data_IF_169680369546
#
_entry.id   IF_169680369546
#
_cell.length_a   1.000
_cell.length_b   1.000
_cell.length_c   1.000
_cell.angle_alpha   90.00
_cell.angle_beta   90.00
_cell.angle_gamma   90.00
#
_symmetry.space_group_name_H-M   'P 1'
#
loop_
_entity.id
_entity.type
_entity.pdbx_description
1 polymer ?
#
# COMPACT_ATOMS: atom_id res chain seq x y z
N UNK A 1 16.67 26.97 -32.28
CA UNK A 1 17.22 25.66 -32.16
C UNK A 1 16.92 25.73 -30.62
N UNK A 2 16.38 24.80 -29.80
CA UNK A 2 16.03 24.37 -28.33
C UNK A 2 17.52 23.96 -27.92
N UNK A 3 17.94 24.27 -26.42
CA UNK A 3 18.58 23.96 -25.65
C UNK A 3 18.35 23.28 -24.76
N UNK A 4 18.64 22.26 -25.17
CA UNK A 4 18.17 20.92 -24.18
C UNK A 4 19.11 20.31 -23.08
N UNK A 5 19.00 20.56 -22.42
CA UNK A 5 19.99 20.11 -20.88
C UNK A 5 19.30 18.89 -20.51
N UNK A 6 20.44 17.69 -19.89
CA UNK A 6 20.12 16.33 -19.26
C UNK A 6 21.14 16.33 -17.67
N UNK A 7 19.98 16.37 -16.85
CA UNK A 7 20.57 15.95 -15.02
C UNK A 7 20.16 14.57 -14.68
N UNK A 8 21.69 14.50 -13.91
CA UNK A 8 21.26 12.86 -13.51
C UNK A 8 21.09 13.56 -11.88
N UNK A 9 19.96 12.26 -10.81
CA UNK A 9 19.47 12.83 -9.66
C UNK A 9 19.62 11.98 -9.07
N UNK A 10 20.38 11.83 -7.78
CA UNK A 10 20.67 11.18 -6.85
C UNK A 10 20.36 11.29 -5.37
N UNK A 11 19.21 10.53 -4.79
CA UNK A 11 18.68 11.03 -3.36
C UNK A 11 19.71 10.43 -2.14
N UNK A 12 20.07 11.13 -1.05
CA UNK A 12 20.69 11.00 -0.27
C UNK A 12 19.62 11.28 1.28
N UNK A 13 19.05 11.08 0.95
CA UNK A 13 17.94 10.98 1.99
C UNK A 13 16.66 10.43 1.43
N UNK A 14 15.85 9.77 2.45
CA UNK A 14 14.50 9.43 1.69
C UNK A 14 13.70 10.33 1.58
N UNK A 15 13.16 10.48 0.32
CA UNK A 15 12.44 11.14 -0.86
C UNK A 15 10.99 11.31 -0.51
N UNK A 16 10.25 12.13 -0.64
CA UNK A 16 8.74 11.74 -0.68
C UNK A 16 7.92 13.32 -1.77
N UNK A 17 7.19 12.39 -2.76
CA UNK A 17 6.34 13.18 -3.31
C UNK A 17 4.91 12.84 -3.24
N UNK A 18 4.26 13.40 -2.93
CA UNK A 18 2.91 13.30 -2.92
C UNK A 18 2.07 13.45 -4.01
N UNK A 19 0.99 12.60 -4.11
CA UNK A 19 -0.03 13.15 -4.72
C UNK A 19 -1.30 13.36 -4.17
N UNK A 20 -1.58 13.72 -3.12
CA UNK A 20 -2.45 14.07 -2.44
C UNK A 20 -3.36 12.72 -1.61
N UNK A 21 -3.16 11.23 -2.33
CA UNK A 21 -3.87 10.36 -1.61
C UNK A 21 -3.20 9.99 -0.77
N UNK A 22 -3.94 8.74 0.35
CA UNK A 22 -3.57 8.10 1.76
C UNK A 22 -3.77 6.76 1.43
N UNK A 23 -2.90 5.49 1.77
CA UNK A 23 -3.85 4.25 2.11
C UNK A 23 -4.30 4.13 3.66
N UNK A 24 -5.79 4.14 3.72
CA UNK A 24 -5.81 3.53 5.47
C UNK A 24 -5.68 1.91 5.90
N UNK A 25 -6.26 1.69 6.83
CA UNK A 25 -5.64 0.69 7.29
C UNK A 25 -6.84 -0.93 6.42
N UNK A 26 -8.17 -0.50 5.82
CA UNK A 26 -8.30 -1.59 5.10
C UNK A 26 -7.63 -1.67 4.03
N UNK A 27 -6.93 -0.76 3.17
CA UNK A 27 -6.32 -0.68 2.06
C UNK A 27 -4.33 -1.24 2.07
N UNK A 28 -3.97 -1.53 2.94
CA UNK A 28 -2.78 -2.28 3.67
C UNK A 28 -2.78 -3.39 4.77
N UNK A 29 -1.97 -4.13 4.81
CA UNK A 29 -1.56 -4.60 5.61
C UNK A 29 0.18 -4.69 6.20
N UNK A 30 0.18 -4.46 7.38
CA UNK A 30 2.00 -4.74 7.87
C UNK A 30 2.08 -5.82 8.51
N UNK A 31 2.89 -6.18 7.78
CA UNK A 31 3.61 -8.07 8.47
C UNK A 31 5.07 -8.02 8.20
N UNK A 32 5.28 -7.94 9.89
CA UNK A 32 6.84 -7.83 9.76
C UNK A 32 7.33 -6.50 9.62
N UNK A 33 8.85 -6.50 8.63
CA UNK A 33 9.12 -5.71 7.72
C UNK A 33 8.32 -5.12 6.82
N UNK A 34 7.07 -5.64 6.28
CA UNK A 34 6.76 -5.57 5.06
C UNK A 34 5.59 -4.97 4.92
N UNK A 35 5.02 -4.11 4.28
CA UNK A 35 3.78 -3.30 3.65
C UNK A 35 3.04 -4.14 2.90
N UNK A 36 2.23 -4.20 2.61
CA UNK A 36 1.35 -5.07 2.15
C UNK A 36 0.27 -4.35 1.29
N UNK A 37 0.45 -3.46 0.24
CA UNK A 37 -0.81 -2.71 -0.71
C UNK A 37 -1.75 -3.57 -1.27
N UNK A 38 -3.09 -3.93 -1.15
CA UNK A 38 -4.04 -5.42 -0.68
C UNK A 38 -4.60 -4.21 -2.36
N UNK A 39 -5.13 -5.35 -3.29
CA UNK A 39 -5.59 -5.15 -4.27
C UNK A 39 -7.57 -5.63 -4.17
N UNK A 40 -8.84 -5.20 -4.31
CA UNK A 40 -10.49 -5.34 -4.19
C UNK A 40 -10.24 -6.45 -4.89
N UNK A 41 -9.70 -6.53 -6.36
CA UNK A 41 -9.71 -7.40 -7.58
C UNK A 41 -9.48 -8.90 -6.70
N UNK A 42 -7.89 -8.50 -6.41
CA UNK A 42 -7.30 -10.05 -5.74
C UNK A 42 -7.78 -10.34 -4.54
N UNK A 43 -8.25 -9.52 -3.33
CA UNK A 43 -8.98 -9.93 -2.73
C UNK A 43 -10.32 -11.42 -3.29
N UNK A 44 -10.89 -10.76 -4.03
CA UNK A 44 -12.12 -11.09 -4.37
C UNK A 44 -12.03 -12.38 -5.23
N UNK A 45 -10.81 -12.06 -6.18
CA UNK A 45 -10.12 -13.86 -6.74
C UNK A 45 -9.49 -14.71 -5.75
N UNK A 46 -8.82 -14.46 -4.37
CA UNK A 46 -8.20 -14.87 -3.82
C UNK A 46 -8.81 -15.48 -2.49
N UNK A 47 -10.11 -14.97 -2.16
CA UNK A 47 -10.69 -15.01 -0.73
C UNK A 47 -12.09 -15.70 -1.22
N UNK A 48 -12.35 -16.70 -0.14
CA UNK A 48 -14.19 -17.14 -0.99
C UNK A 48 -14.71 -15.96 -0.68
N UNK A 49 -15.61 -15.94 -0.99
CA UNK A 49 -16.98 -15.04 -0.54
C UNK A 49 -17.83 -14.50 0.53
N UNK A 50 -17.78 -16.11 0.98
CA UNK A 50 -18.44 -15.84 3.06
C UNK A 50 -17.23 -15.39 3.81
N UNK A 51 -15.99 -15.17 3.32
CA UNK A 51 -14.74 -14.87 4.17
C UNK A 51 -14.95 -12.96 3.68
N UNK A 52 -14.95 -12.76 2.18
CA UNK A 52 -15.39 -11.48 2.00
C UNK A 52 -16.76 -10.38 2.68
N UNK A 53 -18.03 -11.44 2.45
CA UNK A 53 -18.90 -11.21 3.50
C UNK A 53 -18.81 -10.69 4.75
N UNK A 54 -18.25 -11.62 5.68
CA UNK A 54 -17.72 -11.41 6.71
C UNK A 54 -17.02 -10.22 7.51
N UNK A 55 -15.91 -9.88 6.58
CA UNK A 55 -15.11 -8.47 6.26
C UNK A 55 -16.27 -7.12 6.45
N UNK A 56 -16.54 -7.53 5.46
CA UNK A 56 -17.44 -5.75 5.11
C UNK A 56 -18.74 -5.90 5.99
N UNK A 57 -19.63 -7.53 6.02
CA UNK A 57 -20.40 -6.83 7.77
C UNK A 57 -19.58 -6.55 8.99
N UNK A 58 -18.72 -7.23 9.29
CA UNK A 58 -17.69 -6.61 10.17
C UNK A 58 -17.11 -5.10 10.22
N UNK A 59 -16.96 -4.35 9.36
CA UNK A 59 -16.55 -3.31 9.18
C UNK A 59 -18.15 -2.52 9.15
N UNK A 60 -18.73 -2.86 8.88
CA UNK A 60 -20.16 -2.24 9.06
C UNK A 60 -20.53 -1.80 10.38
N UNK A 61 -20.51 -3.34 10.98
CA UNK A 61 -20.35 -3.33 12.53
C UNK A 61 -19.81 -2.65 13.79
N UNK A 62 -18.85 -2.57 12.90
CA UNK A 62 -17.50 -1.75 13.80
C UNK A 62 -16.39 -3.13 14.65
N UNK A 63 -16.89 -4.03 14.06
CA UNK A 63 -16.20 -5.06 14.84
C UNK A 63 -14.12 -5.76 14.56
N UNK A 64 -14.02 -4.70 13.15
CA UNK A 64 -12.56 -4.43 13.02
C UNK A 64 -12.58 -2.49 12.34
N UNK A 65 -11.49 -2.04 12.91
CA UNK A 65 -10.79 -1.18 12.36
C UNK A 65 -9.68 -1.50 11.20
N UNK A 66 -9.29 -2.63 10.54
CA UNK A 66 -8.29 -2.69 9.66
C UNK A 66 -8.44 -4.13 8.90
N UNK A 67 -7.58 -3.97 7.79
CA UNK A 67 -8.04 -5.24 7.56
C UNK A 67 -7.01 -6.67 8.06
N UNK A 68 -5.67 -5.76 8.77
CA UNK A 68 -5.00 -6.97 9.03
C UNK A 68 -6.03 -7.67 10.45
N UNK A 69 -6.41 -6.46 11.44
CA UNK A 69 -7.11 -7.17 12.45
C UNK A 69 -8.31 -8.26 12.14
N UNK A 70 -8.85 -8.22 10.69
CA UNK A 70 -9.58 -9.38 10.54
C UNK A 70 -9.02 -10.58 9.67
N UNK A 71 -7.68 -10.32 9.21
CA UNK A 71 -7.24 -11.19 8.50
C UNK A 71 -6.63 -12.23 9.85
N UNK A 72 -6.04 -11.31 11.29
CA UNK A 72 -5.16 -11.87 12.20
C UNK A 72 -6.47 -12.56 12.76
N UNK A 73 -7.43 -12.12 13.66
CA UNK A 73 -8.73 -12.65 13.81
C UNK A 73 -9.16 -13.99 12.86
N UNK A 74 -9.08 -13.71 11.80
CA UNK A 74 -9.68 -15.03 11.04
C UNK A 74 -8.14 -16.45 10.54
N UNK A 75 -7.09 -16.33 11.39
CA UNK A 75 -6.14 -17.15 10.88
C UNK A 75 -5.56 -17.16 9.89
N UNK A 76 -5.62 -15.81 8.98
CA UNK A 76 -5.52 -15.90 7.38
C UNK A 76 -4.17 -14.49 7.42
N UNK A 77 -3.64 -14.09 8.41
CA UNK A 77 -2.60 -13.56 8.17
C UNK A 77 -1.32 -14.22 8.06
N UNK A 78 -1.10 -14.75 6.58
CA UNK A 78 -0.06 -15.58 6.56
C UNK A 78 0.51 -15.05 5.01
N UNK A 79 2.35 -14.54 5.34
CA UNK A 79 2.89 -14.43 4.20
C UNK A 79 2.38 -14.96 2.47
N UNK A 80 2.02 -15.69 2.15
CA UNK A 80 1.54 -16.49 0.90
C UNK A 80 0.02 -16.11 0.83
N UNK A 81 -0.69 -16.04 1.52
CA UNK A 81 -1.80 -15.52 1.50
C UNK A 81 -1.87 -13.58 1.44
N UNK A 82 -1.06 -13.08 1.86
CA UNK A 82 -0.87 -11.59 2.11
C UNK A 82 -0.24 -11.30 0.32
N UNK A 83 0.84 -12.34 -0.06
CA UNK A 83 1.46 -11.83 -1.23
C UNK A 83 0.84 -12.00 -2.48
N UNK A 84 -0.86 -12.83 -2.22
CA UNK A 84 -1.70 -12.98 -3.37
C UNK A 84 -2.28 -11.97 -3.38
N UNK A 85 -3.60 -11.56 -2.17
CA UNK A 85 -4.13 -10.55 -2.33
C UNK A 85 -3.52 -8.86 -2.74
N UNK A 86 -2.61 -9.10 -2.78
CA UNK A 86 -1.62 -7.18 -2.54
C UNK A 86 -1.13 -7.22 -4.43
N UNK A 87 -1.18 -5.87 -4.13
CA UNK A 87 -1.07 -5.57 -6.06
C UNK A 87 0.45 -5.52 -6.15
N UNK A 88 1.39 -4.71 -4.53
CA UNK A 88 2.68 -4.68 -4.35
C UNK A 88 3.49 -4.61 -2.87
N UNK A 89 4.54 -5.05 -3.08
CA UNK A 89 4.75 -5.18 -1.80
C UNK A 89 5.71 -4.40 -1.34
N UNK A 90 6.06 -3.24 -0.27
CA UNK A 90 7.23 -2.73 0.22
C UNK A 90 7.82 -3.15 1.30
N UNK A 91 9.23 -3.25 0.97
CA UNK A 91 9.97 -3.93 2.53
C UNK A 91 10.83 -2.27 2.77
N UNK A 92 10.58 -2.87 4.65
CA UNK A 92 11.54 -1.38 5.67
C UNK A 92 12.56 -2.36 5.57
N UNK A 93 13.57 -1.14 6.55
CA UNK A 93 14.67 -1.62 7.38
C UNK A 93 14.79 -2.41 8.53
N UNK A 94 13.36 -1.98 9.25
CA UNK A 94 12.76 -1.71 10.95
C UNK A 94 11.60 -2.42 10.92
N UNK A 95 11.18 -2.87 11.48
CA UNK A 95 9.99 -3.59 11.88
C UNK A 95 9.10 -1.83 11.96
N UNK A 96 7.65 -2.72 11.50
CA UNK A 96 6.76 -1.35 11.06
C UNK A 96 5.08 -1.71 11.98
N UNK A 97 5.08 -1.01 12.93
CA UNK A 97 4.06 -0.58 14.09
C UNK A 97 3.54 0.35 14.35
N UNK A 98 2.06 0.12 14.33
CA UNK A 98 0.57 0.89 14.51
C UNK A 98 0.54 2.35 13.39
N UNK A 99 0.98 1.63 12.22
CA UNK A 99 0.29 2.36 10.91
C UNK A 99 -0.69 2.25 11.15
N UNK A 100 -1.62 3.74 10.54
CA UNK A 100 -2.87 3.78 10.82
C UNK A 100 -3.13 4.35 8.97
N UNK A 101 -2.04 5.44 8.85
CA UNK A 101 -1.94 5.88 7.36
C UNK A 101 -1.06 5.94 6.51
N UNK A 102 -0.77 5.20 5.26
CA UNK A 102 0.38 6.17 4.58
C UNK A 102 0.55 6.51 3.55
N UNK A 103 1.24 7.80 3.64
CA UNK A 103 0.52 8.96 2.51
C UNK A 103 1.66 8.22 1.12
N UNK A 104 0.20 8.22 -0.22
CA UNK A 104 1.13 7.55 -1.31
C UNK A 104 2.13 8.29 -1.92
N UNK A 105 3.12 7.70 -2.72
CA UNK A 105 4.10 8.01 -3.22
C UNK A 105 3.33 8.51 -4.79
N UNK A 106 4.11 9.80 -5.48
CA UNK A 106 3.23 9.76 -7.24
C UNK A 106 4.06 8.96 -7.68
N UNK A 107 2.73 7.93 -8.42
CA UNK A 107 2.95 7.21 -9.43
C UNK A 107 2.74 6.86 -11.18
N UNK A 108 3.03 6.54 -11.97
CA UNK A 108 2.43 6.23 -13.02
C UNK A 108 1.08 5.59 -13.22
N UNK A 109 0.43 4.86 -14.32
CA UNK A 109 -0.73 4.42 -14.54
C UNK A 109 -0.22 2.72 -13.78
N UNK A 110 0.93 2.50 -14.29
CA UNK A 110 1.46 1.37 -13.98
C UNK A 110 1.71 0.72 -12.17
N UNK A 111 1.37 1.70 -11.56
CA UNK A 111 2.39 1.88 -10.49
C UNK A 111 3.63 2.24 -10.44
N UNK A 112 4.44 2.67 -11.30
CA UNK A 112 5.93 3.30 -11.14
C UNK A 112 5.93 4.46 -10.69
N UNK A 113 6.43 4.59 -9.45
CA UNK A 113 6.78 5.59 -8.78
C UNK A 113 7.79 6.49 -10.32
N UNK A 114 7.48 7.89 -9.83
CA UNK A 114 8.22 8.85 -10.25
C UNK A 114 8.81 10.45 -9.91
N UNK A 115 9.55 10.75 -10.07
CA UNK A 115 9.60 12.38 -9.96
C UNK A 115 9.01 13.31 -10.78
N UNK A 116 7.73 13.73 -10.82
CA UNK A 116 7.55 14.73 -11.68
C UNK A 116 8.38 15.93 -11.78
N UNK A 117 8.49 16.27 -13.38
CA UNK A 117 9.59 17.30 -13.66
C UNK A 117 9.09 19.16 -12.68
N UNK A 118 7.55 19.19 -12.67
CA UNK A 118 7.43 20.23 -11.80
C UNK A 118 7.57 20.71 -9.79
N UNK A 119 7.50 19.19 -9.62
CA UNK A 119 8.86 18.73 -8.31
C UNK A 119 10.07 19.16 -8.49
N UNK A 120 10.51 19.01 -9.34
CA UNK A 120 12.43 19.15 -9.49
C UNK A 120 12.52 20.52 -10.36
N UNK A 121 11.78 21.40 -10.47
CA UNK A 121 11.74 22.68 -10.55
C UNK A 121 11.01 23.83 -9.77
N UNK A 122 10.09 23.30 -8.44
CA UNK A 122 9.31 24.30 -7.76
C UNK A 122 10.93 24.29 -6.73
#
# INVERSE_FOLDING_TARGET
MLDVKKYKLKTLSPVHIGNGNVYNSLEFVVFGKKVYFVSEEKIAEQLPAEVIDDFTSGIIAGNYNSLFEFLWKKNLCKEDILTKISTYVVSSDSVIENVREIREFVKEQKNYPYIPGSSIKG
#
